data_IF_016723031672
#
_entry.id   IF_016723031672
#
_cell.length_a   1.000
_cell.length_b   1.000
_cell.length_c   1.000
_cell.angle_alpha   90.00
_cell.angle_beta   90.00
_cell.angle_gamma   90.00
#
_symmetry.space_group_name_H-M   'P 1'
#
loop_
_entity.id
_entity.type
_entity.pdbx_description
1 polymer ?
#
# COMPACT_ATOMS: atom_id res chain seq x y z
N UNK A 1 -5.21 -4.49 30.41
CA UNK A 1 -4.53 -3.53 29.81
C UNK A 1 -4.64 -4.45 28.15
N UNK A 2 -4.59 -3.41 27.35
CA UNK A 2 -4.87 -4.11 25.76
C UNK A 2 -3.32 -4.71 25.27
N UNK A 3 -3.18 -5.95 24.94
CA UNK A 3 -2.02 -6.39 24.09
C UNK A 3 -1.91 -6.27 23.10
N UNK A 4 -0.47 -5.36 22.34
CA UNK A 4 -0.21 -4.57 21.39
C UNK A 4 0.87 -5.36 20.81
N UNK A 5 0.69 -6.30 19.23
CA UNK A 5 2.56 -6.87 18.68
C UNK A 5 2.49 -5.73 18.20
N UNK A 6 4.54 -5.53 18.34
CA UNK A 6 4.64 -4.44 17.47
C UNK A 6 5.53 -5.30 16.38
N UNK A 7 5.46 -5.33 15.36
CA UNK A 7 6.20 -6.12 14.17
C UNK A 7 7.20 -4.74 13.82
N UNK A 8 8.31 -5.41 13.87
CA UNK A 8 9.61 -4.44 13.24
C UNK A 8 9.53 -4.94 11.95
N UNK A 9 9.81 -4.31 10.42
CA UNK A 9 9.47 -4.64 9.60
C UNK A 9 11.40 -4.09 9.05
N UNK A 10 11.37 -3.06 9.61
CA UNK A 10 12.90 -2.28 9.66
C UNK A 10 12.28 -0.43 8.92
N UNK A 11 13.27 0.03 8.10
CA UNK A 11 13.07 0.98 7.54
C UNK A 11 13.68 2.49 8.79
N UNK A 12 13.71 3.93 7.94
CA UNK A 12 14.23 4.79 8.84
C UNK A 12 13.76 5.01 10.23
N UNK A 13 12.52 4.38 10.70
CA UNK A 13 12.50 4.30 12.07
C UNK A 13 13.05 3.37 13.36
N UNK A 14 13.69 2.58 12.44
CA UNK A 14 15.12 1.76 13.13
C UNK A 14 16.28 2.02 12.68
N UNK A 15 16.33 3.46 11.56
CA UNK A 15 17.88 3.19 11.15
C UNK A 15 18.46 4.54 11.98
N UNK A 16 19.68 5.24 11.99
CA UNK A 16 20.30 6.04 12.51
C UNK A 16 21.47 6.68 11.20
N UNK A 17 21.28 8.29 11.36
CA UNK A 17 22.08 8.92 10.22
C UNK A 17 23.75 8.80 10.71
N UNK A 18 24.59 8.61 10.29
CA UNK A 18 26.20 9.33 10.23
C UNK A 18 26.05 10.77 10.17
N UNK A 19 26.15 11.71 11.10
CA UNK A 19 26.19 13.15 11.29
C UNK A 19 27.85 13.87 10.32
N UNK A 20 28.93 12.59 10.37
CA UNK A 20 29.61 12.92 9.22
C UNK A 20 29.34 12.82 7.95
N UNK A 21 28.90 11.74 7.45
CA UNK A 21 28.94 11.57 6.28
C UNK A 21 27.34 11.94 5.32
N UNK A 22 26.14 12.17 6.24
CA UNK A 22 24.71 12.28 6.05
C UNK A 22 24.08 10.73 5.97
N UNK A 23 24.66 9.91 5.82
CA UNK A 23 23.87 8.45 5.14
C UNK A 23 23.52 8.17 6.36
N UNK A 24 22.45 7.43 5.97
CA UNK A 24 20.91 6.46 6.93
C UNK A 24 21.74 5.06 6.72
N UNK A 25 21.31 4.46 7.77
CA UNK A 25 21.98 3.03 7.21
C UNK A 25 21.21 2.25 8.66
N UNK A 26 20.75 1.02 8.89
CA UNK A 26 20.16 -0.09 9.74
C UNK A 26 21.09 0.02 10.99
N UNK A 27 20.57 0.27 11.93
CA UNK A 27 21.67 -0.01 13.35
C UNK A 27 21.49 -1.50 13.81
N UNK A 28 22.77 -1.79 14.28
CA UNK A 28 23.18 -2.96 14.94
C UNK A 28 22.06 -3.83 15.86
N UNK A 29 21.60 -2.08 16.43
CA UNK A 29 20.12 -2.95 17.10
C UNK A 29 19.03 -2.04 17.02
N UNK A 30 17.76 -2.40 17.32
CA UNK A 30 16.62 -1.82 16.72
C UNK A 30 16.49 -1.15 18.09
N UNK A 31 16.90 0.59 17.82
CA UNK A 31 16.35 1.85 18.61
C UNK A 31 14.92 1.62 19.37
N UNK A 32 13.85 1.30 18.63
CA UNK A 32 12.50 1.02 18.84
C UNK A 32 12.54 -0.21 20.45
N UNK A 33 13.67 -1.07 20.39
CA UNK A 33 13.44 -2.22 21.40
C UNK A 33 13.82 -1.92 22.75
N UNK A 34 14.45 -0.73 22.79
CA UNK A 34 14.91 0.03 23.99
C UNK A 34 13.62 0.78 24.22
N UNK A 35 13.46 1.68 23.23
CA UNK A 35 12.57 2.98 23.82
C UNK A 35 11.10 2.52 22.99
N UNK A 36 10.48 1.82 22.99
CA UNK A 36 9.28 1.24 23.06
C UNK A 36 8.92 1.14 24.53
N UNK A 37 9.43 0.71 25.14
CA UNK A 37 9.42 0.78 26.96
C UNK A 37 8.80 1.77 27.13
N UNK A 38 9.07 2.88 26.53
CA UNK A 38 8.69 4.37 26.93
C UNK A 38 6.92 4.31 26.98
N UNK A 39 5.98 3.46 26.03
CA UNK A 39 4.98 3.35 26.14
C UNK A 39 4.02 2.32 27.10
N UNK A 40 4.81 1.54 27.80
CA UNK A 40 4.01 0.51 28.54
C UNK A 40 2.97 0.84 29.58
N UNK A 41 3.10 2.38 29.31
CA UNK A 41 1.88 2.69 30.03
C UNK A 41 0.52 2.61 29.18
N UNK A 42 0.47 2.54 27.93
CA UNK A 42 -0.48 2.90 27.11
C UNK A 42 -0.83 1.45 26.24
N UNK A 43 0.13 0.82 26.74
CA UNK A 43 -0.31 -1.07 26.09
C UNK A 43 0.39 -1.94 26.73
N UNK A 44 0.09 -3.17 27.04
CA UNK A 44 0.90 -4.29 27.14
C UNK A 44 1.81 -4.49 25.88
N UNK A 45 3.11 -4.47 25.63
CA UNK A 45 3.75 -4.33 24.26
C UNK A 45 4.78 -5.75 24.02
N UNK A 46 4.36 -6.04 23.13
CA UNK A 46 5.41 -7.27 22.86
C UNK A 46 6.36 -6.85 21.31
N UNK A 47 7.08 -6.40 21.75
CA UNK A 47 8.41 -6.54 20.57
C UNK A 47 8.72 -6.83 19.78
N UNK A 48 8.48 -7.09 18.50
CA UNK A 48 8.96 -8.97 17.62
C UNK A 48 9.57 -7.68 16.29
N UNK A 49 11.05 -8.27 16.01
CA UNK A 49 11.80 -7.88 15.33
C UNK A 49 11.82 -9.02 14.28
N UNK A 50 10.63 -8.56 13.48
CA UNK A 50 10.50 -9.54 11.77
C UNK A 50 11.26 -9.74 11.02
N UNK A 51 11.66 -8.13 10.47
CA UNK A 51 12.36 -8.34 9.23
C UNK A 51 13.61 -7.09 9.67
N UNK A 52 14.52 -7.28 9.03
CA UNK A 52 15.66 -5.60 8.87
C UNK A 52 15.94 -5.51 7.50
N UNK A 53 14.85 -4.86 6.78
CA UNK A 53 14.69 -4.68 5.11
C UNK A 53 14.14 -3.03 5.20
N UNK A 54 15.36 -2.40 4.35
CA UNK A 54 14.76 -0.78 3.83
C UNK A 54 13.58 -1.40 3.05
N UNK A 55 12.97 -0.28 3.28
CA UNK A 55 11.36 -0.72 2.13
C UNK A 55 11.38 -0.93 0.82
N UNK A 56 12.81 -0.03 0.02
CA UNK A 56 13.13 -0.68 -1.47
C UNK A 56 12.82 -2.28 -1.68
N UNK A 57 13.26 -2.66 -0.52
CA UNK A 57 13.88 -4.04 -0.57
C UNK A 57 12.65 -5.42 -0.23
N UNK A 58 11.21 -4.54 -0.08
CA UNK A 58 9.93 -5.03 0.66
C UNK A 58 9.51 -6.27 -0.75
N UNK A 59 9.02 -6.87 -0.49
CA UNK A 59 8.49 -7.64 -1.84
C UNK A 59 7.13 -8.18 -1.15
N UNK A 60 5.98 -8.43 -2.11
CA UNK A 60 5.32 -9.63 -2.21
C UNK A 60 5.27 -10.52 -1.10
N UNK A 61 5.95 -11.32 -1.86
CA UNK A 61 6.82 -12.16 -0.52
C UNK A 61 6.27 -12.12 1.24
N UNK A 62 7.55 -11.07 1.00
CA UNK A 62 7.58 -10.78 2.47
C UNK A 62 6.51 -10.07 3.08
N UNK A 63 5.18 -9.29 2.25
CA UNK A 63 3.80 -9.08 2.26
C UNK A 63 2.65 -10.32 3.20
N UNK A 64 3.13 -11.47 1.99
CA UNK A 64 2.60 -12.72 2.62
C UNK A 64 2.65 -12.95 3.80
N UNK A 65 4.12 -13.26 4.10
CA UNK A 65 5.11 -13.40 5.71
C UNK A 65 4.10 -12.83 6.64
N UNK A 66 3.98 -11.50 6.71
CA UNK A 66 3.91 -10.46 7.59
C UNK A 66 1.81 -10.90 7.82
N UNK A 67 1.22 -11.26 6.49
CA UNK A 67 -0.14 -11.54 6.41
C UNK A 67 -0.23 -12.43 7.03
N UNK A 68 0.43 -13.74 7.55
CA UNK A 68 0.40 -15.09 7.77
C UNK A 68 0.69 -15.75 8.90
N UNK A 69 1.60 -14.38 9.27
CA UNK A 69 2.02 -14.28 10.87
C UNK A 69 0.68 -13.47 12.19
N UNK A 70 0.61 -12.51 11.39
CA UNK A 70 -0.84 -11.94 11.96
C UNK A 70 -1.93 -12.81 12.24
N UNK A 71 -2.03 -13.42 11.49
CA UNK A 71 -3.65 -14.06 11.33
C UNK A 71 -3.08 -15.41 12.06
N UNK A 72 -1.86 -15.93 12.45
CA UNK A 72 -1.58 -17.04 13.12
C UNK A 72 -1.97 -16.49 14.67
N UNK A 73 -1.68 -15.10 15.00
CA UNK A 73 -1.40 -14.78 16.52
C UNK A 73 -2.72 -13.95 16.91
N UNK A 74 -3.62 -13.67 15.96
CA UNK A 74 -4.83 -12.42 16.12
C UNK A 74 -5.65 -13.04 17.44
N UNK A 75 -5.53 -14.04 18.00
CA UNK A 75 -5.88 -14.01 19.51
C UNK A 75 -5.08 -13.88 20.86
N UNK A 76 -4.02 -13.65 20.20
CA UNK A 76 -2.98 -13.24 21.64
C UNK A 76 -3.32 -11.72 21.34
N UNK A 77 -3.78 -10.74 20.40
CA UNK A 77 -3.09 -9.45 20.66
C UNK A 77 -4.39 -8.58 20.52
N UNK A 78 -4.94 -7.81 20.91
CA UNK A 78 -6.02 -6.84 21.09
C UNK A 78 -5.62 -5.44 19.88
N UNK A 79 -4.40 -5.74 19.08
CA UNK A 79 -4.22 -5.00 18.08
C UNK A 79 -3.34 -5.32 17.27
N UNK A 80 -2.52 -4.70 16.25
CA UNK A 80 -1.24 -5.01 15.44
C UNK A 80 -0.79 -3.76 15.27
N UNK A 81 0.62 -3.25 15.55
CA UNK A 81 1.21 -1.77 14.70
C UNK A 81 2.61 -2.51 13.75
N UNK A 82 2.70 -2.33 13.38
CA UNK A 82 3.91 -2.61 11.79
C UNK A 82 4.51 -1.68 12.14
N UNK A 83 6.24 -1.30 12.03
CA UNK A 83 6.80 -0.35 12.12
C UNK A 83 7.56 -0.71 10.53
N UNK A 84 7.55 0.28 9.33
CA UNK A 84 8.01 -0.28 8.16
C UNK A 84 8.40 1.30 7.99
N UNK A 85 8.98 0.80 6.59
CA UNK A 85 10.20 2.03 5.88
C UNK A 85 9.03 2.62 4.84
N UNK A 86 9.17 4.45 4.72
CA UNK A 86 8.02 4.64 3.65
C UNK A 86 7.81 4.56 2.12
N UNK A 87 9.16 3.87 1.69
CA UNK A 87 8.68 4.26 0.26
C UNK A 87 7.67 2.95 -0.09
N UNK A 88 7.40 1.95 0.52
CA UNK A 88 6.44 0.91 0.18
C UNK A 88 5.50 0.70 0.72
N UNK A 89 5.67 1.47 2.04
CA UNK A 89 4.36 1.23 3.38
C UNK A 89 3.24 1.67 2.71
N UNK A 90 2.50 2.03 1.86
CA UNK A 90 1.52 2.27 1.16
C UNK A 90 1.00 0.88 0.28
N UNK A 91 1.85 0.37 -0.63
CA UNK A 91 1.78 -1.33 -1.06
C UNK A 91 1.45 -2.26 0.24
N UNK A 92 2.53 -2.18 1.15
CA UNK A 92 2.12 -3.34 2.10
C UNK A 92 1.03 -3.23 3.08
N UNK A 93 0.84 -1.87 3.12
CA UNK A 93 -0.71 -1.52 4.43
C UNK A 93 -1.64 -2.01 3.09
N UNK A 94 -1.90 -1.76 2.11
CA UNK A 94 -3.06 -2.45 1.01
C UNK A 94 -2.84 -3.74 0.62
N UNK A 95 -1.44 -4.48 0.45
CA UNK A 95 -1.91 -5.64 0.52
C UNK A 95 -2.68 -6.40 1.58
N UNK A 96 -2.17 -5.53 2.44
CA UNK A 96 -2.53 -6.64 4.07
C UNK A 96 -4.19 -5.85 4.42
N UNK A 97 -4.76 -4.65 3.38
CA UNK A 97 -6.06 -4.47 3.48
C UNK A 97 -6.76 -5.32 2.83
N UNK A 98 -6.18 -6.03 1.39
CA UNK A 98 -7.27 -6.89 0.75
C UNK A 98 -7.19 -8.66 1.44
N UNK A 99 -5.87 -8.61 2.40
CA UNK A 99 -5.76 -10.06 2.12
C UNK A 99 -6.27 -10.24 3.90
N UNK A 100 -6.35 -9.22 4.61
CA UNK A 100 -6.85 -9.99 6.61
C UNK A 100 -7.81 -9.92 6.36
N UNK A 101 -8.82 -10.66 7.03
CA UNK A 101 -10.31 -10.36 7.35
C UNK A 101 -10.14 -10.73 9.60
N UNK A 102 -9.89 -9.22 9.70
CA UNK A 102 -9.82 -9.19 11.13
C UNK A 102 -10.21 -7.88 11.83
N UNK A 103 -10.97 -8.58 12.90
CA UNK A 103 -11.65 -7.22 14.03
C UNK A 103 -10.63 -6.42 14.47
N UNK A 104 -9.65 -7.03 14.82
CA UNK A 104 -8.32 -6.19 15.53
C UNK A 104 -7.95 -4.82 14.68
N UNK A 105 -7.91 -3.73 15.09
CA UNK A 105 -6.83 -2.72 14.25
C UNK A 105 -5.21 -3.28 13.75
N UNK A 106 -4.88 -3.32 12.52
CA UNK A 106 -4.10 -3.17 12.20
C UNK A 106 -3.35 -1.90 11.83
N UNK A 107 -2.36 -1.23 12.55
CA UNK A 107 -2.02 0.11 12.48
C UNK A 107 -0.41 0.20 11.59
N UNK A 108 0.10 0.60 10.52
CA UNK A 108 1.40 0.13 10.08
C UNK A 108 1.22 2.12 10.23
N UNK A 109 2.90 2.60 10.49
CA UNK A 109 3.54 3.51 10.79
C UNK A 109 5.16 3.21 10.22
N UNK A 110 5.60 4.55 10.41
CA UNK A 110 7.11 4.93 9.72
C UNK A 110 7.83 5.85 10.38
N UNK A 111 8.69 5.88 9.72
CA UNK A 111 9.23 7.96 10.02
C UNK A 111 10.45 8.45 8.96
N UNK A 112 9.63 9.13 8.80
CA UNK A 112 10.46 10.74 7.42
C UNK A 112 11.89 10.72 8.01
N UNK A 113 12.22 10.48 9.12
CA UNK A 113 13.74 11.40 9.60
C UNK A 113 14.30 10.00 10.29
N UNK A 114 15.34 10.41 10.22
CA UNK A 114 15.83 9.26 10.95
C UNK A 114 16.25 8.91 12.63
N UNK A 115 16.27 8.42 13.47
CA UNK A 115 15.86 7.82 15.07
C UNK A 115 17.14 9.12 16.13
N UNK A 116 17.93 9.47 15.19
CA UNK A 116 19.06 10.19 16.02
C UNK A 116 19.04 11.61 14.81
N UNK A 117 18.20 11.93 14.52
CA UNK A 117 17.96 13.48 13.17
C UNK A 117 16.84 14.37 14.57
N UNK A 118 17.89 15.10 14.51
CA UNK A 118 16.92 16.78 15.51
C UNK A 118 15.51 16.83 14.96
N UNK A 119 14.08 16.62 15.64
CA UNK A 119 12.67 16.17 15.18
C UNK A 119 12.49 15.27 15.07
N UNK A 120 13.08 13.89 14.92
CA UNK A 120 12.54 12.62 14.19
C UNK A 120 10.51 12.78 14.61
N UNK A 121 10.74 12.23 13.76
CA UNK A 121 9.29 11.75 13.56
C UNK A 121 8.76 10.27 14.12
N UNK A 122 9.63 9.47 14.38
CA UNK A 122 9.55 8.13 14.81
C UNK A 122 8.80 8.00 16.02
N UNK A 123 9.02 8.50 16.87
CA UNK A 123 8.80 8.21 18.34
C UNK A 123 7.46 9.04 18.52
N UNK A 124 7.31 9.93 17.62
CA UNK A 124 5.74 10.44 17.69
C UNK A 124 4.64 9.76 17.11
N UNK A 125 5.13 9.25 15.71
CA UNK A 125 4.26 8.26 15.16
C UNK A 125 4.28 7.25 15.80
N UNK A 126 4.91 6.27 16.05
CA UNK A 126 4.70 5.36 16.73
C UNK A 126 3.81 5.21 18.38
N UNK A 127 4.10 6.19 19.00
CA UNK A 127 2.80 6.46 20.47
C UNK A 127 1.38 6.96 19.62
N UNK A 128 1.73 7.72 18.62
CA UNK A 128 0.09 7.87 17.60
C UNK A 128 -0.38 6.73 17.14
N UNK A 129 0.49 5.47 16.57
CA UNK A 129 -0.42 4.08 16.24
C UNK A 129 -0.94 3.19 17.03
N UNK A 130 0.53 3.25 18.76
CA UNK A 130 -0.09 2.68 19.83
C UNK A 130 -1.74 2.89 20.39
N UNK A 131 -1.82 4.75 20.32
CA UNK A 131 -2.87 5.15 20.70
C UNK A 131 -3.80 4.36 19.86
N UNK A 132 -3.77 4.53 18.71
CA UNK A 132 -5.09 3.77 17.64
C UNK A 132 -5.07 2.30 17.20
N UNK A 133 -3.95 1.69 17.77
CA UNK A 133 -3.90 0.31 18.11
C UNK A 133 -4.98 0.16 19.43
N UNK A 134 -4.74 0.32 20.38
CA UNK A 134 -5.58 0.70 21.85
C UNK A 134 -6.88 0.98 21.58
N UNK A 135 -7.93 2.26 21.12
CA UNK A 135 -8.51 2.62 20.82
C UNK A 135 -10.03 1.51 20.48
N UNK A 136 -10.96 1.08 21.48
CA UNK A 136 -11.76 0.19 20.35
C UNK A 136 -12.46 0.66 19.48
N UNK A 137 -12.71 2.06 19.11
CA UNK A 137 -13.17 2.75 18.10
C UNK A 137 -12.35 2.54 16.64
N UNK A 138 -11.70 1.90 16.59
CA UNK A 138 -10.25 1.35 15.49
C UNK A 138 -10.49 0.06 15.24
N UNK A 139 -11.15 -0.63 15.92
CA UNK A 139 -11.74 -2.19 15.73
C UNK A 139 -12.72 -1.90 13.91
N UNK A 140 -12.77 -3.38 12.98
CA UNK A 140 -13.32 -3.13 11.92
C UNK A 140 -13.32 -1.73 11.17
N UNK A 141 -11.97 -1.42 11.31
CA UNK A 141 -11.95 0.22 10.10
C UNK A 141 -10.89 -0.32 9.25
N UNK A 142 -10.68 -2.01 9.36
CA UNK A 142 -9.42 -2.52 7.50
C UNK A 142 -8.31 -1.69 8.51
N UNK A 143 -7.09 -2.16 7.49
CA UNK A 143 -5.76 -1.35 7.86
C UNK A 143 -5.78 -0.27 7.87
N UNK A 144 -5.15 0.40 8.53
CA UNK A 144 -4.92 2.02 8.60
C UNK A 144 -3.19 2.19 8.79
N UNK A 145 -3.29 3.62 7.75
CA UNK A 145 -1.74 3.87 7.96
C UNK A 145 -1.61 5.53 9.12
N UNK A 146 -1.12 5.22 10.13
CA UNK A 146 -0.55 6.39 11.07
C UNK A 146 0.38 7.36 10.92
N UNK A 147 0.61 8.15 10.56
CA UNK A 147 1.58 9.07 10.19
C UNK A 147 1.17 10.22 10.58
N UNK A 148 1.98 11.14 11.56
CA UNK A 148 2.08 12.51 11.81
C UNK A 148 0.56 12.88 12.12
N UNK A 149 0.16 12.28 13.14
CA UNK A 149 -1.09 12.50 13.61
C UNK A 149 -2.41 12.29 13.35
N UNK A 150 -2.21 11.87 11.55
CA UNK A 150 -3.05 11.44 11.17
C UNK A 150 -3.60 10.11 10.71
N UNK A 151 -4.86 9.72 10.63
CA UNK A 151 -5.16 8.06 10.43
C UNK A 151 -6.38 7.92 9.05
N UNK A 152 -5.28 7.27 8.22
CA UNK A 152 -5.58 6.91 6.81
C UNK A 152 -6.24 5.81 6.59
N UNK A 153 -7.03 5.23 5.38
CA UNK A 153 -7.40 3.67 5.25
C UNK A 153 -5.97 3.69 4.17
N UNK A 154 -5.37 2.46 4.04
CA UNK A 154 -4.77 1.69 3.97
C UNK A 154 -5.16 1.79 2.09
N UNK A 155 -6.33 1.64 1.99
CA UNK A 155 -6.80 2.15 0.13
C UNK A 155 -6.65 2.97 -0.17
N UNK A 156 -6.39 4.33 0.31
CA UNK A 156 -6.17 5.68 -0.47
C UNK A 156 -5.25 6.52 -0.10
N UNK A 157 -4.28 6.17 0.74
CA UNK A 157 -3.13 6.86 1.48
C UNK A 157 -1.95 6.95 0.53
N UNK A 158 -1.45 7.73 0.31
CA UNK A 158 -0.18 7.62 -0.61
C UNK A 158 1.00 8.79 0.37
N UNK A 159 1.81 8.62 -0.38
CA UNK A 159 3.07 9.37 0.28
C UNK A 159 3.34 9.98 -1.41
N UNK A 160 2.98 11.51 -1.04
CA UNK A 160 2.83 12.51 -1.65
C UNK A 160 4.44 13.48 -1.97
N UNK A 161 4.96 13.02 -1.21
CA UNK A 161 6.17 14.33 -0.79
C UNK A 161 7.51 13.33 -0.67
N UNK A 162 8.69 13.43 -1.40
CA UNK A 162 9.84 12.71 -0.74
C UNK A 162 10.67 12.99 0.89
N UNK A 163 10.46 13.85 0.97
CA UNK A 163 11.51 14.32 2.24
C UNK A 163 10.42 14.79 3.67
N UNK A 164 9.05 15.76 3.55
CA UNK A 164 8.34 16.22 4.34
C UNK A 164 7.68 14.74 5.21
N UNK A 165 7.20 15.33 6.81
CA UNK A 165 6.73 14.81 7.98
C UNK A 165 5.61 14.38 7.52
N UNK A 166 4.55 14.76 6.81
CA UNK A 166 3.55 15.20 6.66
C UNK A 166 3.03 14.86 5.05
N UNK A 167 3.86 13.21 4.71
CA UNK A 167 3.94 12.93 3.21
C UNK A 167 3.12 12.00 2.92
N UNK A 168 2.17 11.08 3.91
CA UNK A 168 1.14 10.42 3.91
C UNK A 168 -0.06 11.65 3.79
N UNK A 169 -0.39 10.91 2.45
CA UNK A 169 -1.86 11.90 2.32
C UNK A 169 -2.91 10.81 1.75
N UNK A 170 -4.27 11.09 1.82
CA UNK A 170 -4.98 10.48 1.32
C UNK A 170 -6.04 11.17 0.42
N UNK A 171 -5.18 11.69 -0.93
CA UNK A 171 -5.89 12.48 -2.23
C UNK A 171 -7.35 12.50 -2.51
N UNK A 172 -8.31 13.25 -2.30
CA UNK A 172 -9.23 14.07 -2.54
C UNK A 172 -10.22 13.62 -1.23
N UNK A 173 -9.93 12.76 -0.69
CA UNK A 173 -11.01 12.36 0.72
C UNK A 173 -10.50 13.22 2.27
N UNK A 174 -9.11 13.13 2.14
CA UNK A 174 -8.00 13.42 3.46
C UNK A 174 -8.34 12.20 4.35
N UNK A 175 -8.02 12.41 5.75
CA UNK A 175 -7.65 11.98 6.73
C UNK A 175 -9.07 10.67 6.66
N UNK A 176 -9.12 9.78 7.43
CA UNK A 176 -9.85 9.06 8.15
C UNK A 176 -10.58 9.56 9.78
N UNK A 177 -9.17 9.84 10.18
CA UNK A 177 -9.27 10.69 11.48
C UNK A 177 -7.63 11.06 12.04
N UNK A 178 -8.00 11.83 13.09
CA UNK A 178 -6.70 12.21 13.95
C UNK A 178 -6.36 11.32 15.48
N UNK A 179 -5.05 11.55 15.81
CA UNK A 179 -4.44 11.43 16.75
C UNK A 179 -4.55 12.17 17.94
N UNK A 180 -5.17 13.11 18.68
CA UNK A 180 -4.71 13.79 19.48
C UNK A 180 -4.84 14.13 21.07
N UNK A 181 -3.59 13.87 21.89
CA UNK A 181 -3.02 13.34 22.52
C UNK A 181 -3.01 11.81 22.90
N UNK A 182 -3.97 11.37 23.58
CA UNK A 182 -4.21 10.08 23.87
C UNK A 182 -5.86 9.39 23.61
N UNK A 183 -5.96 10.37 22.33
CA UNK A 183 -7.45 9.64 21.83
C UNK A 183 -7.24 9.97 20.69
N UNK A 184 -8.26 8.78 20.18
CA UNK A 184 -8.59 9.23 18.15
C UNK A 184 -9.50 9.35 17.66
N UNK A 185 -9.72 10.51 16.88
CA UNK A 185 -10.75 11.29 16.68
C UNK A 185 -11.66 10.80 15.11
N UNK A 186 -12.16 10.33 15.10
CA UNK A 186 -12.64 9.38 13.29
C UNK A 186 -13.73 10.39 13.05
N UNK A 187 -13.52 11.40 12.09
CA UNK A 187 -14.59 11.88 11.04
C UNK A 187 -15.16 11.03 9.73
N UNK A 188 -14.73 10.38 9.30
CA UNK A 188 -14.85 9.65 8.11
C UNK A 188 -14.88 8.00 7.95
N UNK A 189 -15.34 6.88 7.61
CA UNK A 189 -15.38 5.53 7.51
C UNK A 189 -15.31 5.01 6.12
N UNK A 190 -14.36 4.00 5.88
CA UNK A 190 -14.43 3.40 4.72
C UNK A 190 -15.78 2.74 4.16
N UNK A 191 -16.88 2.64 3.27
CA UNK A 191 -17.71 2.42 3.19
C UNK A 191 -17.65 0.79 2.30
N UNK A 192 -16.90 0.92 1.40
CA UNK A 192 -16.02 -0.13 0.39
C UNK A 192 -15.19 -1.18 1.13
N UNK A 193 -15.00 -2.07 1.39
CA UNK A 193 -14.24 -3.13 1.69
C UNK A 193 -14.28 -4.61 1.22
N UNK A 194 -13.22 -5.02 0.78
CA UNK A 194 -13.17 -6.01 -0.09
C UNK A 194 -11.84 -6.73 0.50
N UNK A 195 -12.03 -8.06 0.61
CA UNK A 195 -10.56 -8.89 1.03
C UNK A 195 -10.88 -10.63 0.22
N UNK A 196 -10.01 -11.02 -0.05
CA UNK A 196 -9.77 -12.48 -0.98
C UNK A 196 -8.17 -13.02 -0.26
N UNK A 197 -8.87 -13.88 0.25
CA UNK A 197 -7.85 -15.21 0.53
C UNK A 197 -7.26 -15.81 -0.29
N UNK A 198 -5.93 -15.65 0.16
CA UNK A 198 -4.69 -16.41 -0.53
C UNK A 198 -3.33 -17.18 -0.02
N UNK A 199 -2.88 -18.40 -0.29
CA UNK A 199 -2.11 -19.09 0.47
C UNK A 199 -0.71 -18.86 -0.34
N UNK A 200 -0.51 -18.28 -1.23
CA UNK A 200 0.85 -18.44 -1.80
C UNK A 200 0.89 -17.00 -3.40
N UNK A 201 1.71 -16.72 -3.47
CA UNK A 201 1.84 -15.37 -4.41
C UNK A 201 3.09 -16.49 -5.82
N UNK A 202 2.00 -16.91 -6.61
CA UNK A 202 2.45 -17.45 -7.93
C UNK A 202 2.47 -16.69 -9.22
N UNK A 203 1.62 -15.53 -9.10
CA UNK A 203 1.32 -15.25 -10.61
C UNK A 203 2.24 -13.17 -10.30
N UNK A 204 2.53 -12.93 -11.51
CA UNK A 204 3.76 -11.62 -11.57
C UNK A 204 2.62 -10.83 -12.35
N UNK A 205 2.81 -9.38 -11.70
CA UNK A 205 2.12 -8.00 -12.72
C UNK A 205 3.07 -7.08 -12.97
N UNK A 206 2.93 -6.98 -14.22
CA UNK A 206 3.94 -5.86 -14.17
C UNK A 206 3.00 -4.06 -14.05
N UNK A 207 3.91 -3.14 -14.03
CA UNK A 207 3.09 -1.99 -14.34
C UNK A 207 4.28 -1.04 -14.99
N UNK A 208 3.80 -0.92 -15.77
CA UNK A 208 3.61 0.53 -16.97
C UNK A 208 3.23 1.73 -16.52
N UNK A 209 4.47 2.76 -16.62
CA UNK A 209 3.81 4.12 -16.71
C UNK A 209 4.07 4.45 -18.79
N UNK A 210 2.76 5.76 -18.69
CA UNK A 210 2.86 5.71 -20.04
C UNK A 210 3.13 7.03 -19.72
N UNK A 211 4.15 7.34 -21.55
CA UNK A 211 4.91 8.40 -21.48
C UNK A 211 4.68 9.31 -22.93
N UNK A 212 5.24 10.15 -22.85
CA UNK A 212 4.84 11.09 -24.56
C UNK A 212 5.71 10.06 -25.77
N UNK A 213 5.32 9.57 -26.34
CA UNK A 213 6.18 9.11 -27.43
C UNK A 213 6.46 7.79 -27.30
N UNK A 214 6.08 6.88 -25.90
CA UNK A 214 5.54 5.55 -25.53
C UNK A 214 5.57 4.74 -27.31
N UNK A 215 6.30 3.49 -27.49
CA UNK A 215 5.85 2.63 -28.44
C UNK A 215 5.39 1.38 -27.94
N UNK A 216 5.84 0.08 -28.75
CA UNK A 216 5.00 -0.93 -28.54
C UNK A 216 6.08 -1.87 -27.37
N UNK A 217 7.25 -1.09 -27.63
CA UNK A 217 8.54 -2.16 -27.33
C UNK A 217 8.59 -2.84 -26.02
N UNK A 218 7.73 -2.22 -24.66
CA UNK A 218 7.73 -2.71 -23.70
C UNK A 218 6.47 -3.51 -23.77
N UNK A 219 5.36 -3.15 -24.58
CA UNK A 219 4.46 -4.58 -24.02
C UNK A 219 4.93 -6.02 -24.75
N UNK A 220 5.56 -5.40 -26.06
CA UNK A 220 6.29 -6.65 -26.99
C UNK A 220 6.97 -7.24 -25.53
N UNK A 221 8.04 -6.79 -24.89
CA UNK A 221 8.67 -7.55 -23.71
C UNK A 221 7.81 -8.24 -22.75
N UNK A 222 6.77 -7.51 -22.31
CA UNK A 222 5.76 -8.24 -21.07
C UNK A 222 5.32 -9.34 -22.17
N UNK A 223 4.54 -9.75 -23.12
CA UNK A 223 4.22 -10.85 -24.43
C UNK A 223 5.30 -12.00 -24.08
N UNK A 224 6.59 -11.28 -25.10
CA UNK A 224 7.34 -12.65 -25.50
C UNK A 224 8.21 -12.48 -23.88
N UNK A 225 8.22 -12.64 -22.85
CA UNK A 225 8.64 -12.84 -21.34
C UNK A 225 8.27 -14.11 -20.98
N UNK A 226 7.15 -14.09 -21.26
CA UNK A 226 6.02 -14.82 -20.79
C UNK A 226 5.79 -15.22 -19.34
N UNK A 227 6.68 -14.15 -18.76
CA UNK A 227 6.65 -13.71 -17.51
C UNK A 227 5.78 -13.36 -16.50
N UNK A 228 4.79 -12.50 -17.04
CA UNK A 228 3.75 -12.05 -16.19
C UNK A 228 2.29 -12.69 -16.47
N UNK A 229 1.77 -12.38 -16.03
CA UNK A 229 -0.31 -12.82 -15.39
C UNK A 229 -0.83 -11.60 -15.39
N UNK A 230 -0.52 -10.77 -15.89
CA UNK A 230 -1.15 -9.62 -15.48
C UNK A 230 -0.68 -8.02 -15.71
N UNK A 231 -0.97 -7.40 -16.36
CA UNK A 231 -0.42 -5.44 -16.29
C UNK A 231 -1.49 -4.59 -15.83
N UNK A 232 -0.63 -3.56 -15.26
CA UNK A 232 -1.13 -2.58 -14.88
C UNK A 232 -0.45 -0.97 -15.73
N UNK A 233 -1.12 -0.66 -16.24
CA UNK A 233 -0.49 0.26 -16.94
C UNK A 233 -1.29 2.40 -16.21
N UNK A 234 -0.43 3.22 -16.36
CA UNK A 234 -0.41 4.24 -15.63
C UNK A 234 -0.99 5.47 -16.70
N UNK A 235 -1.40 5.45 -17.07
CA UNK A 235 -2.31 6.04 -18.69
C UNK A 235 -1.80 7.83 -18.45
N UNK A 236 -1.95 7.91 -19.94
CA UNK A 236 -1.77 9.36 -19.89
C UNK A 236 -3.63 10.38 -19.17
N UNK A 237 -3.85 10.95 -18.57
CA UNK A 237 -4.89 11.95 -18.79
C UNK A 237 -5.97 11.20 -17.72
N UNK A 238 -6.77 10.68 -18.37
CA UNK A 238 -8.50 10.26 -18.12
C UNK A 238 -7.70 8.52 -18.31
N UNK A 239 -6.77 8.01 -18.93
CA UNK A 239 -6.64 6.98 -19.24
C UNK A 239 -6.77 6.61 -20.37
N UNK A 240 -5.52 7.44 -21.33
CA UNK A 240 -4.99 7.58 -22.60
C UNK A 240 -3.74 6.59 -22.91
N UNK A 241 -3.22 6.11 -24.31
CA UNK A 241 -2.25 5.52 -24.56
C UNK A 241 -2.01 6.08 -26.12
N UNK A 242 -0.61 6.62 -26.44
CA UNK A 242 -0.02 7.03 -27.75
C UNK A 242 -0.15 5.99 -28.88
N UNK A 243 -1.01 6.16 -29.72
CA UNK A 243 -1.04 5.21 -30.88
C UNK A 243 -0.03 4.15 -31.26
N UNK A 244 1.33 4.38 -31.51
CA UNK A 244 2.20 4.31 -31.65
C UNK A 244 2.42 2.45 -30.80
N UNK A 245 1.43 3.24 -29.28
CA UNK A 245 2.49 1.54 -28.35
C UNK A 245 0.74 0.82 -28.57
N UNK A 246 -0.42 1.30 -29.39
CA UNK A 246 -1.26 0.05 -29.09
C UNK A 246 -1.44 -1.39 -30.13
N UNK A 247 -0.08 -1.14 -31.23
CA UNK A 247 0.51 -2.51 -31.68
C UNK A 247 0.34 -3.62 -30.51
N UNK A 248 1.31 -3.11 -29.67
CA UNK A 248 1.69 -3.83 -28.66
C UNK A 248 0.93 -4.47 -27.65
N UNK A 249 -0.56 -3.08 -27.01
CA UNK A 249 -0.79 -3.53 -26.34
C UNK A 249 -1.91 -4.42 -26.97
N UNK A 250 -2.47 -5.06 -27.94
CA UNK A 250 -3.05 -5.97 -28.45
C UNK A 250 -2.60 -7.18 -28.73
N UNK A 251 -1.30 -7.13 -28.73
CA UNK A 251 -0.58 -8.61 -28.45
C UNK A 251 -0.59 -9.15 -27.29
N UNK A 252 -0.91 -8.04 -25.65
CA UNK A 252 -0.86 -8.08 -24.56
C UNK A 252 -2.38 -8.90 -24.05
N UNK A 253 -3.65 -7.85 -24.80
CA UNK A 253 -4.74 -8.37 -25.23
C UNK A 253 -5.17 -9.55 -25.36
N UNK A 254 -4.21 -10.39 -26.83
CA UNK A 254 -4.14 -11.94 -27.40
C UNK A 254 -3.63 -12.51 -26.83
N UNK A 255 -2.62 -12.17 -25.73
CA UNK A 255 -2.63 -13.09 -24.80
C UNK A 255 -3.30 -13.18 -23.53
N UNK A 256 -4.08 -12.68 -23.50
CA UNK A 256 -5.08 -13.31 -22.51
C UNK A 256 -4.82 -12.66 -21.27
N UNK A 257 -4.47 -11.26 -21.31
CA UNK A 257 -3.41 -11.24 -19.94
C UNK A 257 -4.63 -10.26 -19.45
N UNK A 258 -4.66 -9.88 -18.51
CA UNK A 258 -5.77 -8.86 -17.83
C UNK A 258 -4.88 -7.56 -17.84
N UNK A 259 -5.31 -6.71 -18.28
CA UNK A 259 -4.94 -5.40 -18.36
C UNK A 259 -5.94 -4.07 -17.84
N UNK A 260 -5.48 -3.42 -16.49
CA UNK A 260 -5.99 -2.70 -15.80
C UNK A 260 -5.26 -1.27 -16.05
N UNK A 261 -6.06 -0.02 -16.43
CA UNK A 261 -5.94 1.05 -16.91
C UNK A 261 -6.15 2.15 -15.14
N UNK A 262 -5.11 2.42 -15.00
CA UNK A 262 -5.54 4.03 -13.86
C UNK A 262 -4.29 5.06 -14.25
N UNK A 263 -4.65 6.02 -13.74
CA UNK A 263 -3.97 7.56 -14.45
C UNK A 263 -2.61 7.53 -13.91
N UNK A 264 -1.99 8.04 -14.68
CA UNK A 264 -0.34 8.48 -14.01
C UNK A 264 -0.60 9.87 -13.11
N UNK A 265 -1.55 10.80 -13.62
CA UNK A 265 -2.25 12.16 -12.77
C UNK A 265 -2.00 11.67 -11.57
N UNK A 266 -1.65 12.60 -10.22
CA UNK A 266 -1.28 12.67 -9.06
C UNK A 266 -3.04 12.10 -8.56
N UNK A 267 -3.81 12.89 -9.10
CA UNK A 267 -5.25 12.62 -8.37
C UNK A 267 -6.59 12.85 -9.81
N UNK A 268 -7.56 11.75 -9.37
CA UNK A 268 -8.68 12.09 -10.87
C UNK A 268 -8.81 10.24 -10.75
N UNK A 269 -9.88 9.87 -11.38
CA UNK A 269 -10.35 8.74 -12.19
C UNK A 269 -10.08 8.55 -13.22
N UNK A 270 -9.91 7.08 -13.84
CA UNK A 270 -10.04 7.02 -15.04
C UNK A 270 -10.80 7.41 -15.74
N UNK A 271 -11.84 7.34 -16.70
CA UNK A 271 -12.42 7.45 -17.56
C UNK A 271 -12.87 7.35 -18.93
N UNK A 272 -13.76 6.64 -19.31
CA UNK A 272 -13.38 6.36 -21.26
C UNK A 272 -14.14 7.11 -22.01
N UNK A 273 -13.67 8.43 -21.96
CA UNK A 273 -14.54 9.62 -22.41
C UNK A 273 -14.29 10.00 -23.77
N UNK A 274 -12.75 9.56 -23.98
CA UNK A 274 -12.40 9.99 -25.46
C UNK A 274 -12.29 8.82 -26.40
N UNK A 275 -12.90 9.17 -27.66
CA UNK A 275 -12.80 8.53 -28.48
C UNK A 275 -12.15 8.93 -29.69
N UNK A 276 -10.57 8.29 -29.90
CA UNK A 276 -10.03 8.75 -30.35
C UNK A 276 -8.44 7.23 -30.52
N UNK A 277 -7.93 7.30 -31.71
CA UNK A 277 -7.21 6.03 -31.66
C UNK A 277 -5.63 6.25 -29.93
N UNK A 278 -6.17 5.28 -29.43
CA UNK A 278 -5.55 5.17 -28.38
C UNK A 278 -6.34 5.90 -26.90
N UNK A 279 -7.55 6.42 -27.11
CA UNK A 279 -8.35 7.14 -26.29
C UNK A 279 -9.41 6.41 -25.09
N UNK A 280 -9.60 6.45 -24.06
CA UNK A 280 -10.32 5.56 -23.32
C UNK A 280 -11.25 4.67 -23.73
N UNK A 281 -12.25 5.16 -24.70
CA UNK A 281 -13.17 4.99 -25.28
C UNK A 281 -13.18 3.58 -25.76
N UNK A 282 -12.21 3.37 -26.49
CA UNK A 282 -11.77 2.32 -27.79
C UNK A 282 -10.70 1.49 -27.02
N UNK A 283 -9.97 2.00 -25.64
CA UNK A 283 -9.36 1.60 -25.09
C UNK A 283 -10.18 0.36 -23.95
N UNK A 284 -11.61 0.67 -23.15
CA UNK A 284 -12.59 -0.10 -22.41
C UNK A 284 -12.91 -0.96 -23.66
N UNK A 285 -13.30 -0.35 -24.57
CA UNK A 285 -14.13 -1.48 -25.46
C UNK A 285 -13.32 -2.63 -25.82
N UNK A 286 -11.98 -2.22 -26.40
CA UNK A 286 -11.21 -3.44 -26.46
C UNK A 286 -10.65 -4.39 -25.38
N UNK A 287 -10.94 -3.89 -24.01
CA UNK A 287 -11.31 -5.31 -22.78
C UNK A 287 -10.38 -4.35 -21.90
N UNK A 288 -9.79 -3.07 -21.95
CA UNK A 288 -9.24 -2.75 -21.13
C UNK A 288 -10.33 -2.35 -19.86
N UNK A 289 -9.46 -2.66 -18.18
CA UNK A 289 -10.29 -2.66 -16.98
C UNK A 289 -9.71 -1.43 -16.31
N UNK A 290 -10.72 -0.27 -16.33
CA UNK A 290 -10.92 0.94 -16.05
C UNK A 290 -10.82 0.79 -14.39
N UNK A 291 -10.34 1.35 -13.48
CA UNK A 291 -10.69 1.48 -11.79
C UNK A 291 -10.62 3.15 -11.79
N UNK A 292 -11.48 3.19 -10.46
CA UNK A 292 -11.92 4.34 -9.60
C UNK A 292 -11.07 4.44 -8.67
N UNK A 293 -10.28 5.39 -8.58
CA UNK A 293 -9.45 5.90 -7.30
C UNK A 293 -8.07 5.34 -6.97
N UNK A 294 -7.27 4.14 -7.45
CA UNK A 294 -6.74 3.43 -6.84
C UNK A 294 -4.99 4.41 -7.67
N UNK A 295 -4.28 4.22 -7.13
CA UNK A 295 -2.83 4.37 -7.98
C UNK A 295 -2.24 3.04 -8.59
N UNK A 296 -1.22 3.56 -9.75
CA UNK A 296 -0.57 2.21 -9.93
C UNK A 296 -0.08 1.23 -9.06
N UNK A 297 0.20 1.45 -8.79
CA UNK A 297 1.06 0.57 -7.25
C UNK A 297 0.00 -0.26 -6.79
N UNK A 298 -0.82 0.23 -6.01
CA UNK A 298 -2.03 -0.06 -5.27
C UNK A 298 -2.45 -1.08 -6.28
N UNK A 299 -2.89 -0.44 -7.38
CA UNK A 299 -3.68 -1.09 -8.86
C UNK A 299 -2.93 -2.67 -9.00
N UNK A 300 -1.18 -2.58 -8.97
CA UNK A 300 -0.51 -3.80 -9.39
C UNK A 300 -1.11 -4.74 -7.97
N UNK A 301 -0.81 -4.35 -6.43
CA UNK A 301 -1.43 -5.04 -5.70
C UNK A 301 -2.45 -6.09 -5.68
N UNK A 302 -3.56 -5.21 -6.20
CA UNK A 302 -4.93 -5.73 -5.75
C UNK A 302 -5.02 -6.72 -7.05
N UNK A 303 -4.42 -6.38 -8.66
CA UNK A 303 -4.30 -7.08 -9.54
C UNK A 303 -3.41 -8.69 -9.25
N UNK A 304 -3.03 -8.78 -8.67
CA UNK A 304 -1.58 -9.39 -7.72
C UNK A 304 -2.35 -10.31 -7.20
N UNK A 305 -3.18 -9.81 -5.62
CA UNK A 305 -4.09 -10.33 -4.95
C UNK A 305 -4.96 -11.13 -5.73
N UNK A 306 -5.69 -10.56 -6.44
CA UNK A 306 -7.24 -11.35 -7.03
C UNK A 306 -6.31 -12.49 -8.50
N UNK A 307 -5.60 -12.50 -8.99
CA UNK A 307 -4.87 -13.22 -9.73
C UNK A 307 -4.26 -14.55 -9.09
N UNK A 308 -4.01 -14.51 -7.45
CA UNK A 308 -3.67 -15.15 -6.50
C UNK A 308 -4.35 -16.13 -6.16
N UNK A 309 -6.07 -15.40 -5.72
CA UNK A 309 -6.84 -15.50 -4.87
C UNK A 309 -7.14 -17.13 -4.72
N UNK A 310 -7.77 -17.40 -4.04
CA UNK A 310 -8.42 -18.66 -4.11
C UNK A 310 -10.06 -19.06 -4.46
N UNK A 311 -10.64 -17.54 -4.27
CA UNK A 311 -12.21 -17.84 -4.68
C UNK A 311 -11.93 -17.08 -6.04
N UNK A 312 -12.92 -18.07 -7.38
CA UNK A 312 -13.17 -17.08 -8.31
C UNK A 312 -13.89 -15.72 -8.31
N UNK A 313 -12.60 -14.40 -8.34
CA UNK A 313 -13.47 -13.73 -9.06
C UNK A 313 -13.43 -13.18 -10.21
N UNK A 314 -14.67 -12.53 -10.13
CA UNK A 314 -14.46 -11.99 -12.17
C UNK A 314 -13.77 -10.41 -11.27
N UNK A 315 -12.20 -10.22 -11.76
CA UNK A 315 -10.90 -8.99 -11.94
C UNK A 315 -11.73 -8.04 -12.87
N UNK A 316 -12.51 -7.87 -13.96
CA UNK A 316 -12.83 -7.16 -14.03
C UNK A 316 -13.82 -6.25 -13.13
N UNK A 317 -15.12 -6.90 -12.56
CA UNK A 317 -16.06 -6.44 -11.62
C UNK A 317 -15.13 -5.92 -10.47
N UNK A 318 -14.16 -7.18 -9.62
CA UNK A 318 -13.67 -6.24 -8.68
C UNK A 318 -13.16 -4.96 -9.00
N UNK A 319 -12.46 -5.15 -9.45
CA UNK A 319 -11.33 -3.15 -9.88
C UNK A 319 -13.06 -1.99 -9.98
N UNK A 320 -13.80 -2.37 -9.87
CA UNK A 320 -15.20 -1.51 -10.28
C UNK A 320 -15.92 -0.83 -8.56
N UNK A 321 -15.65 0.43 -7.73
CA UNK A 321 -16.36 0.99 -6.96
C UNK A 321 -17.74 -0.10 -6.51
N UNK A 322 -18.18 -0.72 -5.74
CA UNK A 322 -19.30 -1.23 -5.29
C UNK A 322 -20.23 -2.23 -6.30
N UNK A 323 -19.12 -2.72 -6.68
CA UNK A 323 -19.80 -4.79 -7.54
C UNK A 323 -19.65 -5.68 -6.33
N UNK A 324 -21.25 -5.64 -6.15
CA UNK A 324 -21.36 -6.71 -5.31
C UNK A 324 -21.71 -8.01 -6.65
#
# INVERSE_FOLDING_TARGET
MKRIAILNTGGTISMSEDQTTGKVSPSSTNPLSQEGNLFRSLADLSIIDFFHLPSPHVTPQHMLELKNWIEAHQEEFDGVVITHGTDTLEETAYFLELTLNLDIPVIITGAMRSSNEMGSDGLANLRSAIVTAVADQSRGKGVMVVMNEEIHTATYVTKTHTTNVATFQTPTFGPNGIVSKNQVLYFQKLIHTEHYELQALTKQVALLKAYSGMTADLFDHIVDSGAYDGLVIEGLGAGNLPPASLAGLKKVLAAGLPVVMVSRAFNGITEDVYDYEGGGKQLRQAGLIFTQGLSGVKARIKLLVLLNSQTPVNIAQAFHLGAK
#
